data_IF_272977289608
#
_entry.id   IF_272977289608
#
_cell.length_a   1.000
_cell.length_b   1.000
_cell.length_c   1.000
_cell.angle_alpha   90.00
_cell.angle_beta   90.00
_cell.angle_gamma   90.00
#
_symmetry.space_group_name_H-M   'P 1'
#
loop_
_entity.id
_entity.type
_entity.pdbx_description
1 polymer ?
#
# COMPACT_ATOMS: atom_id res chain seq x y z
N UNK A 1 -24.32 -0.72 -7.17
CA UNK A 1 -24.92 -1.64 -7.78
C UNK A 1 -25.12 -2.74 -7.68
N UNK A 2 -24.91 -2.97 -8.88
CA UNK A 2 -24.78 -4.70 -9.47
C UNK A 2 -24.75 -5.63 -8.42
N UNK A 3 -23.22 -5.54 -7.97
CA UNK A 3 -22.69 -6.11 -6.98
C UNK A 3 -23.02 -6.13 -5.43
N UNK A 4 -23.97 -5.46 -5.23
CA UNK A 4 -25.27 -5.82 -3.91
C UNK A 4 -26.12 -6.30 -4.19
N UNK A 5 -26.82 -6.70 -5.71
CA UNK A 5 -28.20 -7.18 -5.81
C UNK A 5 -28.07 -8.57 -5.32
N UNK A 6 -27.03 -9.50 -5.13
CA UNK A 6 -26.63 -10.67 -4.31
C UNK A 6 -26.41 -10.82 -3.15
N UNK A 7 -26.64 -9.51 -2.50
CA UNK A 7 -26.51 -9.68 -0.79
C UNK A 7 -25.11 -10.08 -0.65
N UNK A 8 -24.06 -9.73 -1.33
CA UNK A 8 -22.97 -10.34 -0.84
C UNK A 8 -22.44 -10.38 0.35
N UNK A 9 -21.11 -10.88 0.95
CA UNK A 9 -20.46 -10.82 2.14
C UNK A 9 -19.35 -10.19 1.78
N UNK A 10 -18.76 -10.16 0.50
CA UNK A 10 -17.46 -9.97 0.58
C UNK A 10 -17.55 -9.16 -0.87
N UNK A 11 -16.92 -7.67 -1.23
CA UNK A 11 -17.01 -6.89 -2.44
C UNK A 11 -15.46 -7.02 -2.52
N UNK A 12 -14.93 -7.15 -4.15
CA UNK A 12 -13.69 -6.57 -4.99
C UNK A 12 -13.91 -5.35 -5.19
N UNK A 13 -13.37 -3.89 -4.38
CA UNK A 13 -13.75 -2.76 -5.59
C UNK A 13 -12.08 -2.64 -5.74
N UNK A 14 -11.83 -2.41 -7.52
CA UNK A 14 -10.65 -2.57 -7.92
C UNK A 14 -10.84 -1.12 -8.76
N UNK A 15 -9.67 -0.08 -8.39
CA UNK A 15 -9.99 1.05 -8.52
C UNK A 15 -11.55 1.89 -8.76
N UNK A 16 -12.35 1.61 -7.80
CA UNK A 16 -13.32 2.41 -8.39
C UNK A 16 -13.60 3.48 -7.88
N UNK A 17 -12.78 4.14 -6.95
CA UNK A 17 -12.91 5.80 -7.47
C UNK A 17 -11.46 6.60 -8.48
N UNK A 18 -11.18 5.50 -9.36
CA UNK A 18 -9.68 6.08 -9.83
C UNK A 18 -9.85 7.39 -10.85
N UNK A 19 -11.56 7.51 -12.08
CA UNK A 19 -11.40 8.22 -12.48
C UNK A 19 -12.28 9.43 -12.07
N UNK A 20 -12.70 9.61 -10.60
CA UNK A 20 -13.51 11.09 -10.40
C UNK A 20 -12.39 11.77 -9.73
N UNK A 21 -12.93 12.87 -9.72
CA UNK A 21 -12.49 14.30 -8.82
C UNK A 21 -12.52 13.79 -7.27
N UNK A 22 -11.55 14.66 -6.82
CA UNK A 22 -11.04 14.65 -5.09
C UNK A 22 -12.55 14.43 -4.46
N UNK A 23 -13.57 15.74 -4.73
CA UNK A 23 -14.59 15.83 -3.83
C UNK A 23 -15.51 14.30 -4.10
N UNK A 24 -15.73 14.34 -5.33
CA UNK A 24 -16.67 12.86 -5.48
C UNK A 24 -15.98 11.82 -4.91
N UNK A 25 -14.39 11.49 -4.92
CA UNK A 25 -14.05 10.12 -4.49
C UNK A 25 -14.25 10.48 -3.02
N UNK A 26 -14.52 11.54 -2.10
CA UNK A 26 -14.74 11.32 -0.85
C UNK A 26 -16.34 10.86 -0.42
N UNK A 27 -17.00 11.77 -1.47
CA UNK A 27 -18.49 11.36 -0.98
C UNK A 27 -18.76 9.58 -1.28
N UNK A 28 -17.97 9.38 -2.39
CA UNK A 28 -17.81 7.79 -2.34
C UNK A 28 -17.47 6.60 -1.38
N UNK A 29 -16.25 7.40 -0.85
CA UNK A 29 -15.72 6.35 0.09
C UNK A 29 -16.65 5.95 1.34
N UNK A 30 -17.33 7.77 1.73
CA UNK A 30 -18.92 8.08 2.71
C UNK A 30 -19.47 6.91 2.33
N UNK A 31 -20.22 6.88 1.11
CA UNK A 31 -21.34 6.01 0.74
C UNK A 31 -20.85 4.23 1.14
N UNK A 32 -19.62 3.97 0.48
CA UNK A 32 -18.54 2.50 0.51
C UNK A 32 -18.97 2.31 2.31
N UNK A 33 -18.87 2.95 3.31
CA UNK A 33 -18.38 2.24 4.69
C UNK A 33 -19.65 2.58 5.29
N UNK A 34 -20.63 3.65 5.21
CA UNK A 34 -22.30 3.27 5.50
C UNK A 34 -22.74 2.14 4.74
N UNK A 35 -22.70 2.08 3.65
CA UNK A 35 -23.18 0.45 3.06
C UNK A 35 -22.36 -0.86 3.71
N UNK A 36 -21.16 -0.90 3.95
CA UNK A 36 -20.35 -1.38 4.52
C UNK A 36 -20.63 -1.89 6.05
N UNK A 37 -21.27 -0.89 6.82
CA UNK A 37 -21.92 -1.18 8.51
C UNK A 37 -23.48 -1.49 8.15
N UNK A 38 -24.64 -0.85 7.18
CA UNK A 38 -25.58 -1.52 7.10
C UNK A 38 -25.49 -2.78 6.60
N UNK A 39 -24.96 -3.10 5.83
CA UNK A 39 -24.76 -4.47 5.23
C UNK A 39 -23.65 -5.76 5.83
N UNK A 40 -22.87 -5.27 6.91
CA UNK A 40 -21.78 -5.87 7.50
C UNK A 40 -21.18 -6.69 6.34
N UNK A 41 -20.74 -5.56 5.47
CA UNK A 41 -20.05 -6.19 4.14
C UNK A 41 -18.38 -6.05 4.54
N UNK A 42 -17.49 -6.88 3.94
CA UNK A 42 -16.02 -6.71 3.64
C UNK A 42 -15.53 -6.36 2.51
N UNK A 43 -15.04 -5.01 2.38
CA UNK A 43 -14.03 -4.93 0.96
C UNK A 43 -12.59 -5.41 1.13
N UNK A 44 -12.42 -6.01 -0.20
CA UNK A 44 -11.05 -5.98 -1.30
C UNK A 44 -10.84 -4.61 -1.46
N UNK A 45 -10.22 -3.38 -1.08
CA UNK A 45 -10.25 -1.95 -1.82
C UNK A 45 -9.03 -2.27 -2.42
N UNK A 46 -8.77 -1.83 -4.09
CA UNK A 46 -7.63 -1.75 -4.57
C UNK A 46 -7.16 -0.07 -5.26
N UNK A 47 -6.56 0.06 -4.78
CA UNK A 47 -6.23 1.48 -5.59
C UNK A 47 -4.92 1.82 -5.17
N UNK A 48 -4.14 3.00 -6.21
CA UNK A 48 -2.95 3.46 -6.25
C UNK A 48 -2.71 4.70 -5.33
N UNK A 49 -4.10 5.20 -4.91
CA UNK A 49 -3.39 6.34 -3.98
C UNK A 49 -3.83 6.49 -2.24
N UNK A 50 -3.24 5.73 -1.87
CA UNK A 50 -2.53 5.48 -0.27
C UNK A 50 -3.35 6.84 0.38
N UNK A 51 -3.69 7.78 0.47
CA UNK A 51 -4.41 8.75 1.13
C UNK A 51 -5.61 7.93 1.26
N UNK A 52 -6.33 8.08 0.25
CA UNK A 52 -8.07 7.44 0.26
C UNK A 52 -8.03 6.44 0.70
N UNK A 53 -6.61 5.15 0.76
CA UNK A 53 -6.98 3.90 0.94
C UNK A 53 -6.78 3.93 2.30
N UNK A 54 -6.45 4.72 2.91
CA UNK A 54 -5.74 4.86 4.81
C UNK A 54 -7.31 5.18 5.04
N UNK A 55 -8.12 6.13 4.55
CA UNK A 55 -9.22 6.54 5.15
C UNK A 55 -10.44 4.91 5.07
N UNK A 56 -10.88 4.39 4.13
CA UNK A 56 -11.81 3.28 4.37
C UNK A 56 -10.92 1.72 4.79
N UNK A 57 -9.88 1.74 4.90
CA UNK A 57 -9.25 0.41 5.38
C UNK A 57 -9.18 0.36 6.61
N UNK A 58 -8.92 -0.87 7.12
CA UNK A 58 -8.69 -1.70 8.49
C UNK A 58 -7.07 -1.39 8.20
N UNK A 59 -6.99 -2.52 7.48
CA UNK A 59 -5.52 -3.42 6.88
C UNK A 59 -5.34 -2.47 5.92
N UNK A 60 -3.70 -2.71 5.38
CA UNK A 60 -3.22 -2.18 4.40
C UNK A 60 -2.65 -3.67 3.80
N UNK A 61 -2.39 -3.56 2.62
CA UNK A 61 -1.19 -4.66 1.92
C UNK A 61 -0.67 -3.80 1.27
N UNK A 62 0.84 -2.87 1.22
CA UNK A 62 1.44 -2.93 -0.24
C UNK A 62 2.12 -3.53 -1.01
N UNK A 63 2.42 -3.47 -2.29
CA UNK A 63 1.92 -4.92 -3.31
C UNK A 63 3.30 -3.68 -3.86
N UNK A 64 4.47 -4.37 -4.46
CA UNK A 64 5.75 -4.12 -5.94
C UNK A 64 5.93 -5.26 -6.76
N UNK A 65 5.72 -4.94 -8.15
CA UNK A 65 5.98 -6.44 -8.84
C UNK A 65 5.01 -7.33 -8.76
N UNK A 66 3.93 -7.33 -8.61
CA UNK A 66 2.89 -8.66 -8.49
C UNK A 66 3.35 -8.95 -6.80
N UNK A 67 4.72 -8.79 -5.54
CA UNK A 67 4.88 -9.19 -4.76
C UNK A 67 4.40 -8.31 -3.42
N UNK A 68 3.98 -9.10 -2.28
CA UNK A 68 3.32 -7.69 -0.95
C UNK A 68 4.67 -7.62 -0.72
N UNK A 69 5.02 -6.92 0.06
CA UNK A 69 6.45 -5.93 1.08
C UNK A 69 5.82 -5.90 2.44
N UNK A 70 4.54 -5.49 2.47
CA UNK A 70 4.17 -4.78 4.01
C UNK A 70 2.84 -5.31 3.73
N UNK A 71 2.68 -5.76 5.08
CA UNK A 71 0.70 -5.98 5.24
C UNK A 71 0.72 -5.79 6.74
N UNK A 72 -0.49 -4.91 7.23
CA UNK A 72 -0.79 -4.54 8.95
C UNK A 72 -1.90 -3.50 9.02
N UNK A 73 -2.44 -3.27 10.10
CA UNK A 73 -3.28 -2.09 10.35
C UNK A 73 -2.87 -1.07 9.54
N UNK A 74 -4.05 -0.11 9.03
CA UNK A 74 -3.67 1.19 8.36
C UNK A 74 -2.86 1.77 8.94
N UNK A 75 -3.27 2.10 10.59
CA UNK A 75 -2.28 3.46 10.98
C UNK A 75 -1.03 2.79 11.23
N UNK A 76 -0.38 1.84 11.34
CA UNK A 76 0.83 1.61 11.83
C UNK A 76 1.57 1.75 10.48
N UNK A 77 1.07 0.97 9.31
CA UNK A 77 1.67 1.01 8.23
C UNK A 77 2.00 2.81 7.46
N UNK A 78 0.85 3.30 7.86
CA UNK A 78 0.77 4.71 7.24
C UNK A 78 1.67 5.86 8.18
N UNK A 79 1.98 5.39 9.40
CA UNK A 79 3.01 6.28 10.30
C UNK A 79 3.49 5.87 10.67
N UNK A 80 4.20 4.56 10.90
CA UNK A 80 5.51 3.91 10.64
C UNK A 80 5.60 3.00 9.85
N UNK A 81 6.14 3.11 8.58
CA UNK A 81 6.18 1.97 7.61
C UNK A 81 7.70 1.37 7.99
N UNK A 82 7.65 -0.04 7.43
CA UNK A 82 8.55 -1.02 7.79
C UNK A 82 9.48 -1.04 6.63
N UNK A 83 8.87 -1.60 5.49
CA UNK A 83 9.44 -1.53 4.10
C UNK A 83 9.65 -1.08 3.49
N UNK A 84 11.38 -0.57 3.04
CA UNK A 84 11.98 0.57 2.40
C UNK A 84 10.84 1.08 1.47
N UNK A 85 10.10 0.25 0.48
CA UNK A 85 9.25 1.21 -0.26
C UNK A 85 8.31 1.44 -0.14
N UNK A 86 7.39 1.20 0.99
CA UNK A 86 6.42 1.62 1.82
C UNK A 86 6.81 3.12 2.29
N UNK A 87 7.93 3.13 2.94
CA UNK A 87 8.54 4.19 3.53
C UNK A 87 8.88 5.09 2.32
N UNK A 88 9.30 5.01 1.13
CA UNK A 88 9.51 5.72 -0.09
C UNK A 88 8.11 6.32 -0.79
N UNK A 89 7.13 5.18 -0.87
CA UNK A 89 5.87 5.76 -1.49
C UNK A 89 5.06 6.49 -0.46
N UNK A 90 4.91 6.50 0.90
CA UNK A 90 3.76 7.13 1.66
C UNK A 90 5.24 8.18 1.68
N UNK A 91 6.35 8.61 1.46
CA UNK A 91 7.21 10.24 1.46
C UNK A 91 6.89 10.94 0.43
N UNK A 92 6.14 10.33 -0.76
CA UNK A 92 5.52 11.02 -2.12
C UNK A 92 4.16 11.53 -1.71
N UNK A 93 3.66 11.38 -0.93
CA UNK A 93 2.42 11.49 -0.49
C UNK A 93 2.39 13.10 0.01
N UNK A 94 1.59 14.12 -1.14
CA UNK A 94 1.77 15.57 -0.96
C UNK A 94 1.56 16.16 0.49
N UNK A 95 1.47 16.57 1.30
CA UNK A 95 1.10 17.27 2.44
C UNK A 95 0.82 19.04 2.01
N UNK A 96 -0.91 19.01 2.92
CA UNK A 96 -1.52 19.85 2.58
C UNK A 96 -0.96 21.07 3.25
N UNK A 97 -0.43 20.98 4.46
CA UNK A 97 0.62 22.14 5.16
C UNK A 97 2.03 22.59 4.81
N UNK A 98 1.91 23.41 4.29
CA UNK A 98 3.39 24.09 3.45
C UNK A 98 4.06 24.35 4.75
N UNK A 99 4.49 24.18 6.14
CA UNK A 99 4.94 24.19 6.85
C UNK A 99 5.99 22.93 6.94
N UNK A 100 4.77 21.96 7.37
CA UNK A 100 4.98 20.41 7.75
C UNK A 100 5.54 20.17 5.50
N UNK A 101 5.09 20.54 4.89
CA UNK A 101 5.62 20.09 3.75
C UNK A 101 7.17 20.43 3.13
N UNK A 102 7.80 21.90 3.52
CA UNK A 102 9.21 22.08 3.45
C UNK A 102 9.87 21.04 4.27
N UNK A 103 9.53 20.65 5.46
CA UNK A 103 10.49 19.74 6.25
C UNK A 103 10.15 18.21 6.01
N UNK A 104 9.48 18.11 5.17
CA UNK A 104 9.71 16.51 4.56
C UNK A 104 9.97 16.13 2.97
N UNK A 105 11.34 15.18 3.69
CA UNK A 105 12.50 15.28 2.47
C UNK A 105 11.43 13.98 1.54
N UNK A 106 11.44 14.34 0.63
CA UNK A 106 10.94 13.05 -0.69
C UNK A 106 12.15 12.30 -0.74
N UNK A 107 11.57 10.94 -0.90
CA UNK A 107 12.39 10.00 -1.05
C UNK A 107 12.06 9.51 -2.35
N UNK A 108 13.59 10.21 -3.04
CA UNK A 108 13.63 10.09 -4.85
C UNK A 108 14.16 8.47 -5.03
N UNK A 109 13.47 7.57 -5.48
CA UNK A 109 13.95 6.28 -6.13
C UNK A 109 14.79 6.14 -7.26
N UNK A 110 16.42 5.65 -6.90
CA UNK A 110 17.13 5.93 -7.93
C UNK A 110 16.46 4.50 -9.11
N UNK A 111 16.77 4.11 -10.14
CA UNK A 111 16.70 3.70 -11.11
C UNK A 111 15.58 2.86 -11.75
N UNK A 112 15.78 2.17 -12.83
CA UNK A 112 14.24 1.88 -13.25
C UNK A 112 13.32 1.21 -13.28
N UNK A 113 11.74 0.73 -13.15
CA UNK A 113 11.27 0.02 -12.56
C UNK A 113 11.70 -1.03 -13.36
N UNK A 114 12.06 -2.27 -12.91
CA UNK A 114 12.35 -3.72 -13.24
C UNK A 114 11.09 -4.27 -14.49
N UNK A 115 11.01 -4.99 -15.22
CA UNK A 115 10.35 -5.36 -15.99
C UNK A 115 8.81 -6.58 -14.79
N UNK A 116 8.08 -6.54 -14.87
CA UNK A 116 7.08 -7.79 -14.51
C UNK A 116 7.50 -8.91 -15.16
N UNK A 117 8.01 -8.96 -16.36
CA UNK A 117 7.89 -10.10 -17.19
C UNK A 117 9.46 -11.15 -16.54
N UNK A 118 10.23 -9.97 -16.30
CA UNK A 118 11.97 -10.53 -15.75
C UNK A 118 12.06 -9.53 -15.04
N UNK A 119 11.30 -9.97 -13.35
CA UNK A 119 11.72 -9.39 -12.15
C UNK A 119 13.65 -10.17 -11.38
N UNK A 120 13.77 -9.13 -10.62
CA UNK A 120 15.00 -9.41 -10.55
C UNK A 120 15.17 -10.91 -9.77
N UNK A 121 16.10 -11.67 -9.80
CA UNK A 121 15.91 -13.42 -9.25
C UNK A 121 15.97 -12.61 -7.37
N UNK A 122 16.21 -11.80 -6.70
CA UNK A 122 16.00 -11.55 -5.14
C UNK A 122 15.05 -11.08 -4.83
N UNK A 123 15.24 -10.32 -3.66
CA UNK A 123 13.59 -9.54 -3.36
C UNK A 123 13.59 -8.31 -4.48
N UNK A 124 12.61 -7.99 -5.39
CA UNK A 124 11.52 -7.22 -6.01
C UNK A 124 11.98 -5.88 -6.29
N UNK A 125 12.55 -5.52 -5.01
CA UNK A 125 12.70 -4.18 -5.00
C UNK A 125 13.65 -3.72 -5.16
N UNK A 126 14.94 -4.82 -4.76
CA UNK A 126 16.25 -4.75 -4.78
C UNK A 126 17.22 -3.93 -5.56
N UNK A 127 16.71 -3.69 -7.04
CA UNK A 127 17.42 -2.88 -7.73
C UNK A 127 17.47 -1.39 -7.71
N UNK A 128 16.40 -0.68 -6.78
CA UNK A 128 15.77 0.55 -6.10
C UNK A 128 15.69 0.66 -4.51
N UNK A 129 16.60 -0.25 -4.16
CA UNK A 129 16.29 -0.07 -2.13
C UNK A 129 17.46 0.36 -1.88
N UNK A 130 17.45 1.88 -1.21
CA UNK A 130 18.62 2.60 -0.55
C UNK A 130 19.34 0.93 0.41
N UNK A 131 18.58 0.64 1.15
CA UNK A 131 18.90 -0.68 1.84
C UNK A 131 19.41 -1.84 1.08
N UNK A 132 19.56 -2.18 -0.21
CA UNK A 132 20.01 -3.51 -0.71
C UNK A 132 21.35 -3.94 -0.09
N UNK A 133 21.39 -5.11 0.20
CA UNK A 133 22.42 -5.79 0.28
C UNK A 133 22.81 -7.15 -0.96
N UNK A 134 23.80 -7.68 -0.70
CA UNK A 134 23.71 -8.70 -1.68
C UNK A 134 23.11 -10.01 -1.35
N UNK A 135 22.50 -10.16 -0.46
CA UNK A 135 21.30 -10.82 -0.04
C UNK A 135 19.98 -10.90 -0.74
N UNK A 136 19.98 -9.65 -0.77
CA UNK A 136 18.47 -8.77 -1.53
C UNK A 136 18.72 -9.13 -2.47
N UNK A 137 19.87 -9.29 -3.60
CA UNK A 137 19.80 -9.42 -5.13
C UNK A 137 19.80 -11.36 -5.17
N UNK A 138 20.12 -12.12 -4.52
CA UNK A 138 20.21 -13.05 -4.93
C UNK A 138 19.06 -14.02 -4.08
N UNK A 139 18.24 -13.41 -3.12
CA UNK A 139 17.30 -14.28 -2.22
C UNK A 139 15.84 -13.34 -2.25
N UNK A 140 14.84 -14.04 -2.41
CA UNK A 140 13.79 -13.40 -1.98
C UNK A 140 13.73 -13.34 -0.30
N UNK A 141 13.17 -12.35 0.34
CA UNK A 141 12.92 -12.22 1.84
C UNK A 141 11.91 -12.78 1.65
N UNK A 142 11.78 -13.48 3.08
CA UNK A 142 10.34 -14.11 3.75
C UNK A 142 9.27 -13.36 4.31
N UNK A 143 8.67 -13.15 4.64
CA UNK A 143 7.88 -12.73 5.94
C UNK A 143 8.00 -12.93 6.55
N UNK A 144 8.53 -12.08 7.62
CA UNK A 144 8.86 -11.48 9.38
C UNK A 144 7.68 -10.81 9.78
N UNK A 145 7.07 -11.62 10.78
CA UNK A 145 6.61 -10.85 11.50
C UNK A 145 6.68 -9.99 12.52
N UNK A 146 6.51 -8.45 12.70
CA UNK A 146 6.93 -7.23 13.43
C UNK A 146 6.23 -6.90 14.05
N UNK A 147 5.62 -6.90 15.41
CA UNK A 147 4.83 -7.08 16.13
C UNK A 147 3.52 -7.71 15.18
N UNK A 148 2.77 -6.50 15.09
CA UNK A 148 1.52 -7.10 13.96
C UNK A 148 1.32 -7.23 12.71
N UNK A 149 2.35 -6.89 12.17
CA UNK A 149 2.75 -6.57 10.48
C UNK A 149 3.52 -7.75 9.99
N UNK A 150 3.22 -8.33 9.18
CA UNK A 150 4.28 -9.10 8.01
C UNK A 150 4.66 -7.69 7.17
N UNK A 151 6.55 -8.26 7.08
CA UNK A 151 7.30 -7.73 6.11
C UNK A 151 8.21 -8.60 5.45
N UNK A 152 8.61 -8.07 4.22
CA UNK A 152 8.89 -9.06 3.35
C UNK A 152 10.70 -8.48 3.21
N UNK A 153 11.24 -8.79 4.15
CA UNK A 153 12.58 -8.03 3.90
C UNK A 153 13.71 -8.12 5.19
N UNK A 154 14.90 -8.45 4.77
CA UNK A 154 15.91 -9.14 5.37
C UNK A 154 16.48 -8.25 6.58
N UNK A 155 16.16 -7.09 6.75
CA UNK A 155 16.19 -6.04 7.48
C UNK A 155 15.57 -6.62 9.29
N UNK A 156 14.46 -7.10 8.94
CA UNK A 156 13.88 -7.84 10.32
C UNK A 156 13.78 -9.41 10.35
N UNK A 157 14.85 -9.52 9.66
CA UNK A 157 15.22 -11.31 10.24
C UNK A 157 15.81 -10.99 10.96
N UNK A 158 15.41 -12.02 12.37
CA UNK A 158 16.50 -12.03 13.37
C UNK A 158 17.53 -13.89 12.89
#
# INVERSE_FOLDING_TARGET
ARALAVNPKFIVCDEPISALDVSIQAQVINLLKNIQKEMDLSYLFIAHDLSMVKHISDRIGVMYLGHMMEVGPSNDVYHRPLHPYTVALLSAIPISDPNIAKAKKRIVLEGEIPSPINPPSGCPFSTRCPKATQRCKEHVPPFVKVGNRLVACFLYER
#
